data_IF_859028410088
#
_entry.id   IF_859028410088
#
_cell.length_a   1.000
_cell.length_b   1.000
_cell.length_c   1.000
_cell.angle_alpha   90.00
_cell.angle_beta   90.00
_cell.angle_gamma   90.00
#
_symmetry.space_group_name_H-M   'P 1'
#
loop_
_entity.id
_entity.type
_entity.pdbx_description
1 polymer ?
#
# COMPACT_ATOMS: atom_id res chain seq x y z
N UNK A 1 -20.66 4.87 -12.29
CA UNK A 1 -19.55 4.63 -13.69
C UNK A 1 -19.77 3.43 -14.07
N UNK A 2 -18.97 2.86 -15.03
CA UNK A 2 -18.74 2.02 -14.75
C UNK A 2 -17.42 1.09 -14.83
N UNK A 3 -17.55 -0.18 -14.02
CA UNK A 3 -16.59 -0.60 -13.02
C UNK A 3 -15.09 -0.69 -14.04
N UNK A 4 -15.17 -0.56 -15.34
CA UNK A 4 -13.83 0.07 -16.05
C UNK A 4 -13.21 1.04 -15.72
N UNK A 5 -14.05 2.39 -15.66
CA UNK A 5 -13.68 3.64 -15.06
C UNK A 5 -13.49 3.98 -13.75
N UNK A 6 -13.77 2.99 -12.89
CA UNK A 6 -13.38 2.70 -11.59
C UNK A 6 -11.52 2.48 -11.30
N UNK A 7 -11.72 1.44 -12.21
CA UNK A 7 -10.21 0.92 -11.87
C UNK A 7 -8.83 1.96 -11.67
N UNK A 8 -9.51 3.05 -12.49
CA UNK A 8 -8.52 4.69 -12.87
C UNK A 8 -8.02 4.88 -11.26
N UNK A 9 -9.24 4.97 -10.72
CA UNK A 9 -9.31 5.55 -9.12
C UNK A 9 -8.59 4.27 -8.44
N UNK A 10 -8.22 3.26 -8.26
CA UNK A 10 -7.66 2.31 -7.66
C UNK A 10 -6.49 2.03 -7.61
N UNK A 11 -5.58 2.92 -8.59
CA UNK A 11 -4.72 3.15 -8.97
C UNK A 11 -3.76 2.63 -7.19
N UNK A 12 -3.75 3.76 -6.65
CA UNK A 12 -2.76 3.22 -5.36
C UNK A 12 -2.78 2.56 -5.05
N UNK A 13 -3.66 1.04 -4.41
CA UNK A 13 -3.93 0.29 -4.01
C UNK A 13 -3.33 -1.02 -5.02
N UNK A 14 -3.62 -1.14 -6.42
CA UNK A 14 -2.48 -1.35 -7.60
C UNK A 14 -1.29 -1.37 -7.04
N UNK A 15 -0.71 -0.45 -7.35
CA UNK A 15 0.54 0.46 -7.07
C UNK A 15 1.31 -0.49 -5.46
N UNK A 16 0.51 -0.72 -4.49
CA UNK A 16 0.86 -1.36 -3.74
C UNK A 16 0.75 -2.56 -3.50
N UNK A 17 -0.23 -3.20 -4.17
CA UNK A 17 -0.23 -4.77 -4.62
C UNK A 17 0.81 -5.60 -5.51
N UNK A 18 1.43 -4.98 -6.30
CA UNK A 18 2.21 -4.85 -7.30
C UNK A 18 3.81 -4.91 -6.68
N UNK A 19 3.45 -3.97 -5.78
CA UNK A 19 5.24 -3.99 -5.06
C UNK A 19 5.09 -5.43 -4.27
N UNK A 20 4.13 -5.37 -3.66
CA UNK A 20 3.84 -6.74 -2.98
C UNK A 20 4.49 -7.79 -3.52
N UNK A 21 3.89 -8.22 -4.55
CA UNK A 21 4.17 -9.00 -5.75
C UNK A 21 5.63 -9.31 -5.81
N UNK A 22 5.78 -8.34 -6.37
CA UNK A 22 7.55 -7.70 -6.47
C UNK A 22 8.51 -8.34 -5.53
N UNK A 23 8.24 -8.28 -4.41
CA UNK A 23 9.18 -8.38 -3.27
C UNK A 23 8.53 -9.87 -3.14
N UNK A 24 7.74 -10.38 -3.22
CA UNK A 24 7.80 -12.01 -3.09
C UNK A 24 8.74 -12.54 -3.96
N UNK A 25 8.30 -12.42 -5.58
CA UNK A 25 9.52 -12.50 -6.60
C UNK A 25 10.11 -12.60 -6.33
N UNK A 26 11.18 -11.53 -5.79
CA UNK A 26 12.47 -10.98 -5.24
C UNK A 26 13.46 -11.69 -4.35
N UNK A 27 11.63 -12.00 -3.71
CA UNK A 27 12.38 -13.20 -2.41
C UNK A 27 12.73 -14.41 -2.61
N UNK A 28 11.66 -14.77 -3.33
CA UNK A 28 11.97 -16.05 -3.91
C UNK A 28 12.89 -16.38 -4.58
N UNK A 29 13.37 -15.89 -5.64
CA UNK A 29 14.38 -15.57 -6.12
C UNK A 29 15.86 -15.27 -5.92
N UNK A 30 16.00 -14.96 -4.75
CA UNK A 30 16.72 -14.10 -4.32
C UNK A 30 17.41 -14.96 -3.33
N UNK A 31 18.77 -15.50 -3.52
CA UNK A 31 19.66 -15.56 -2.63
C UNK A 31 20.36 -15.55 -1.56
N UNK A 32 19.93 -14.64 -1.16
CA UNK A 32 20.58 -13.31 -0.48
C UNK A 32 20.12 -12.76 0.39
N UNK A 33 20.29 -12.97 1.72
CA UNK A 33 19.13 -12.59 2.64
C UNK A 33 19.69 -11.37 3.78
N UNK A 34 20.45 -10.98 3.60
CA UNK A 34 21.09 -9.45 3.71
C UNK A 34 21.24 -8.48 2.98
N UNK A 35 20.43 -8.41 1.90
CA UNK A 35 20.41 -6.79 1.05
C UNK A 35 19.63 -6.22 1.57
N UNK A 36 19.86 -4.59 1.81
CA UNK A 36 18.74 -3.61 1.96
C UNK A 36 17.72 -3.55 0.30
N UNK A 37 17.66 -4.41 -0.65
CA UNK A 37 16.93 -4.15 -1.56
C UNK A 37 15.56 -4.22 -1.27
N UNK A 38 15.05 -4.99 -0.31
CA UNK A 38 13.76 -5.30 -0.28
C UNK A 38 13.04 -3.67 0.59
N UNK A 39 13.57 -3.29 1.32
CA UNK A 39 13.53 -1.75 2.45
C UNK A 39 13.27 -0.91 1.05
N UNK A 40 14.19 -0.83 0.20
CA UNK A 40 14.23 0.60 -1.01
C UNK A 40 13.09 0.02 -1.56
N UNK A 41 12.89 -0.93 -2.06
CA UNK A 41 11.69 -1.64 -2.75
C UNK A 41 10.38 -1.23 -2.15
N UNK A 42 10.38 -1.58 -0.91
CA UNK A 42 8.96 -1.19 -0.40
C UNK A 42 8.79 0.18 -0.07
N UNK A 43 10.03 0.97 0.40
CA UNK A 43 10.17 2.68 0.21
C UNK A 43 9.49 2.97 -1.15
N UNK A 44 9.85 2.84 -2.31
CA UNK A 44 9.42 3.19 -3.74
C UNK A 44 7.82 2.89 -3.65
N UNK A 45 7.83 1.37 -3.41
CA UNK A 45 6.08 1.42 -3.60
C UNK A 45 5.11 1.97 -2.78
N UNK A 46 5.54 2.06 -1.40
CA UNK A 46 4.81 2.91 -0.58
C UNK A 46 4.23 4.74 -0.69
N UNK A 47 5.74 5.39 -1.40
CA UNK A 47 6.23 6.51 -1.84
C UNK A 47 5.35 6.80 -3.00
N UNK A 48 5.00 6.00 -4.03
CA UNK A 48 4.30 5.77 -5.00
C UNK A 48 2.61 5.61 -4.39
N UNK A 49 2.42 5.14 -4.06
CA UNK A 49 1.21 4.67 -3.34
C UNK A 49 0.90 6.28 -2.94
N UNK A 50 1.33 6.44 -2.20
CA UNK A 50 1.70 7.84 -1.12
C UNK A 50 0.94 8.86 -2.35
N UNK A 51 1.85 9.36 -3.01
CA UNK A 51 2.19 10.10 -4.31
C UNK A 51 0.60 10.33 -5.02
N UNK A 52 -0.03 8.85 -5.40
CA UNK A 52 -0.98 8.42 -6.31
C UNK A 52 -2.43 9.22 -5.23
N UNK A 53 -2.04 8.60 -4.04
CA UNK A 53 -2.95 8.98 -3.56
C UNK A 53 -3.76 10.75 -3.25
N UNK A 54 -2.25 11.05 -3.16
CA UNK A 54 -2.54 12.86 -2.63
C UNK A 54 -2.92 13.60 -4.08
N UNK A 55 -2.23 13.10 -5.32
CA UNK A 55 -3.06 13.54 -6.55
C UNK A 55 -4.82 12.98 -6.72
N UNK A 56 -5.50 12.05 -5.75
CA UNK A 56 -6.78 12.14 -6.11
C UNK A 56 -7.30 13.06 -5.57
N UNK A 57 -8.41 13.80 -6.80
CA UNK A 57 -9.53 14.79 -6.16
C UNK A 57 -10.47 14.55 -4.58
N UNK A 58 -10.04 15.37 -3.41
CA UNK A 58 -11.10 15.16 -2.27
C UNK A 58 -12.20 15.73 -2.37
N UNK A 59 -12.85 16.34 -3.46
CA UNK A 59 -13.91 17.24 -3.37
C UNK A 59 -14.83 16.74 -3.69
N UNK A 60 -15.04 15.69 -4.50
CA UNK A 60 -16.72 14.86 -4.64
C UNK A 60 -16.47 13.23 -4.14
N UNK A 61 -17.58 13.13 -3.59
CA UNK A 61 -17.43 11.38 -3.30
C UNK A 61 -18.13 11.07 -3.95
N UNK A 62 -17.13 10.10 -4.70
CA UNK A 62 -17.41 9.22 -5.91
C UNK A 62 -17.22 7.56 -5.73
N UNK A 63 -18.85 7.43 -5.68
CA UNK A 63 -18.87 5.52 -5.97
C UNK A 63 -18.25 5.35 -6.97
N UNK A 64 -17.40 3.93 -6.55
CA UNK A 64 -16.90 3.09 -7.52
C UNK A 64 -17.03 1.61 -7.07
N UNK A 65 -17.60 0.99 -8.01
CA UNK A 65 -18.17 -0.49 -8.25
C UNK A 65 -19.28 -0.57 -7.93
N UNK A 66 -20.05 0.00 -8.64
CA UNK A 66 -21.25 0.02 -7.79
C UNK A 66 -21.89 0.65 -6.60
N UNK A 67 -20.91 1.15 -6.15
CA UNK A 67 -21.32 1.79 -4.78
C UNK A 67 -20.19 0.88 -2.87
N UNK A 68 -19.75 -0.02 -4.12
CA UNK A 68 -18.89 -1.01 -2.54
C UNK A 68 -17.58 -0.08 -1.89
N UNK A 69 -17.30 0.75 -2.88
CA UNK A 69 -16.23 1.72 -2.39
C UNK A 69 -16.29 3.25 -2.86
N UNK A 70 -16.08 4.00 -1.48
CA UNK A 70 -16.53 5.54 -1.80
C UNK A 70 -15.24 6.06 -1.90
N UNK A 71 -14.54 6.62 -2.56
CA UNK A 71 -13.86 7.86 -2.94
C UNK A 71 -14.00 8.90 -2.59
N UNK A 72 -13.97 9.44 -0.86
CA UNK A 72 -14.20 10.68 -0.39
C UNK A 72 -12.88 11.33 0.12
N UNK A 73 -13.33 12.92 0.73
CA UNK A 73 -12.07 13.43 1.35
C UNK A 73 -11.50 12.53 2.57
N UNK A 74 -11.94 12.14 3.16
CA UNK A 74 -12.19 11.10 4.40
C UNK A 74 -11.12 9.58 3.90
N UNK A 75 -11.82 9.57 3.07
CA UNK A 75 -11.38 8.21 1.98
C UNK A 75 -9.89 7.98 2.04
N UNK A 76 -9.76 9.41 1.32
CA UNK A 76 -8.18 9.70 0.68
C UNK A 76 -7.50 10.49 2.45
N UNK A 77 -8.18 11.13 2.98
CA UNK A 77 -6.98 11.39 3.97
C UNK A 77 -6.41 10.71 4.46
N UNK A 78 -7.27 9.41 4.86
CA UNK A 78 -6.80 7.83 5.92
C UNK A 78 -6.23 7.15 4.69
N UNK A 79 -5.66 7.22 3.63
CA UNK A 79 -5.04 6.57 3.22
C UNK A 79 -3.65 7.21 2.74
N UNK A 80 -3.67 8.66 3.01
CA UNK A 80 -2.45 9.56 2.61
C UNK A 80 -1.83 8.94 4.29
N UNK A 81 -2.36 9.25 5.72
CA UNK A 81 -2.10 9.30 6.99
C UNK A 81 -1.31 7.75 7.03
N UNK A 82 -1.82 6.47 6.51
CA UNK A 82 -1.63 5.02 6.60
C UNK A 82 -0.48 5.09 5.90
N UNK A 83 -0.53 5.47 4.70
CA UNK A 83 1.20 5.40 3.63
C UNK A 83 2.24 6.48 4.61
N UNK A 84 1.73 7.60 5.30
CA UNK A 84 2.98 8.25 5.84
C UNK A 84 3.37 7.63 7.16
N UNK A 85 2.80 6.75 8.05
CA UNK A 85 2.81 6.09 8.89
C UNK A 85 3.57 4.78 8.33
N UNK A 86 3.71 4.45 7.42
CA UNK A 86 3.93 2.89 6.92
C UNK A 86 5.27 4.04 6.12
N UNK A 87 5.83 4.71 6.17
CA UNK A 87 6.88 5.24 5.62
C UNK A 87 7.79 4.94 7.22
N UNK A 88 7.17 6.09 8.01
CA UNK A 88 8.16 5.53 9.31
C UNK A 88 8.50 4.90 9.57
N UNK A 89 7.53 3.84 10.00
CA UNK A 89 7.68 2.31 9.90
C UNK A 89 8.50 1.91 9.61
N UNK A 90 8.83 1.71 8.17
CA UNK A 90 9.87 1.11 7.46
C UNK A 90 11.37 1.81 7.59
N UNK A 91 11.20 3.90 7.73
CA UNK A 91 12.58 3.79 8.39
C UNK A 91 13.03 3.42 9.86
N UNK A 92 12.34 3.39 10.66
CA UNK A 92 12.65 2.71 11.78
C UNK A 92 13.12 1.35 11.71
N UNK A 93 12.17 0.57 11.09
CA UNK A 93 12.53 -0.83 10.12
C UNK A 93 14.22 -0.99 9.99
N UNK A 94 14.67 -0.15 9.49
CA UNK A 94 16.02 -0.34 8.69
C UNK A 94 17.06 -0.06 9.41
N UNK A 95 16.83 0.50 10.67
CA UNK A 95 18.02 1.08 12.21
C UNK A 95 17.82 -0.37 12.79
N UNK A 96 16.46 -1.02 12.79
CA UNK A 96 16.57 -2.22 13.61
C UNK A 96 17.18 -3.59 13.71
N UNK A 97 18.68 -3.58 14.82
CA UNK A 97 19.22 -4.64 14.93
C UNK A 97 18.53 -6.25 14.99
N UNK A 98 17.46 -6.33 15.26
CA UNK A 98 16.29 -7.45 15.18
C UNK A 98 16.44 -8.33 13.24
N UNK A 99 16.25 -7.22 12.91
CA UNK A 99 15.99 -7.58 11.56
C UNK A 99 17.24 -7.88 10.66
N UNK A 100 18.38 -7.27 11.21
CA UNK A 100 20.05 -7.48 10.21
C UNK A 100 20.10 -9.57 10.19
N UNK A 101 19.65 -10.35 10.90
CA UNK A 101 19.58 -11.53 10.79
C UNK A 101 18.60 -12.19 10.60
N UNK A 102 17.54 -11.69 9.75
CA UNK A 102 16.53 -12.27 9.37
C UNK A 102 16.29 -11.65 7.81
N UNK A 103 14.96 -12.62 7.42
CA UNK A 103 14.45 -12.42 6.01
C UNK A 103 13.75 -10.89 5.92
N UNK A 104 14.48 -10.03 5.72
CA UNK A 104 14.15 -8.76 5.47
C UNK A 104 13.12 -8.50 4.72
N UNK A 105 12.82 -9.10 3.74
CA UNK A 105 11.69 -8.80 2.41
C UNK A 105 10.28 -9.82 3.09
N UNK A 106 10.51 -10.73 3.92
CA UNK A 106 9.05 -11.21 4.47
C UNK A 106 8.50 -10.44 5.25
N UNK A 107 8.71 -9.48 6.27
CA UNK A 107 8.62 -8.60 6.88
C UNK A 107 7.87 -6.97 6.20
N UNK A 108 8.68 -6.68 5.38
CA UNK A 108 8.10 -5.27 4.24
C UNK A 108 6.43 -5.88 3.69
N UNK A 109 6.90 -7.66 2.89
CA UNK A 109 5.57 -8.58 2.76
C UNK A 109 4.78 -7.96 3.41
N UNK A 110 4.45 -9.02 4.34
CA UNK A 110 3.45 -8.14 5.64
C UNK A 110 2.95 -7.02 5.81
N UNK A 111 4.39 -6.11 6.02
CA UNK A 111 3.72 -4.74 6.76
C UNK A 111 2.80 -3.91 5.52
N UNK A 112 3.53 -4.21 3.90
CA UNK A 112 2.71 -3.56 2.96
C UNK A 112 1.59 -4.47 2.96
N UNK A 113 1.09 -5.56 3.06
CA UNK A 113 0.09 -6.44 3.12
C UNK A 113 -0.74 -5.76 4.13
N UNK A 114 -0.63 -5.03 5.79
CA UNK A 114 -1.57 -4.24 6.63
C UNK A 114 -1.79 -2.87 5.69
N UNK A 115 -0.90 -2.21 4.88
CA UNK A 115 -1.09 -1.24 4.00
C UNK A 115 -2.15 -1.20 3.17
N UNK A 116 -1.96 -2.54 2.39
CA UNK A 116 -3.26 -2.78 1.99
C UNK A 116 -4.52 -2.53 2.04
N UNK A 117 -4.71 -3.64 3.05
CA UNK A 117 -5.62 -3.84 3.89
C UNK A 117 -6.36 -2.58 4.76
N UNK A 118 -5.63 -1.33 5.29
CA UNK A 118 -5.76 -0.23 5.57
C UNK A 118 -6.44 0.50 4.52
N UNK A 119 -6.16 0.40 3.63
CA UNK A 119 -6.40 1.52 2.06
C UNK A 119 -7.72 1.06 2.01
N UNK A 120 -8.41 -0.47 1.71
CA UNK A 120 -9.42 -0.92 1.17
C UNK A 120 -10.37 -0.49 2.54
N UNK A 121 -10.30 -1.18 3.79
CA UNK A 121 -10.92 -0.52 5.07
C UNK A 121 -11.13 0.91 5.05
N UNK A 122 -10.44 2.27 4.86
CA UNK A 122 -11.00 3.15 5.05
C UNK A 122 -11.97 4.12 3.86
N UNK A 123 -11.90 2.80 2.83
CA UNK A 123 -12.58 3.50 1.51
C UNK A 123 -13.93 2.85 1.24
N UNK A 124 -14.11 1.53 2.48
CA UNK A 124 -15.58 0.90 2.64
C UNK A 124 -16.35 0.83 2.70
N UNK A 125 -17.75 1.01 2.38
CA UNK A 125 -18.71 1.01 2.24
C UNK A 125 -19.79 -0.22 2.30
N UNK A 126 -19.37 -1.06 1.82
CA UNK A 126 -19.98 -2.40 1.98
C UNK A 126 -19.41 -3.09 3.01
N UNK A 127 -20.57 -4.17 3.67
CA UNK A 127 -20.31 -5.11 4.78
C UNK A 127 -19.32 -6.36 4.50
N UNK A 128 -18.88 -6.63 3.32
CA UNK A 128 -18.52 -7.81 2.78
C UNK A 128 -17.14 -7.40 2.37
N UNK A 129 -16.97 -6.08 2.12
CA UNK A 129 -15.55 -5.51 1.90
C UNK A 129 -14.87 -5.05 2.92
N UNK A 130 -15.92 -4.34 4.02
CA UNK A 130 -15.15 -3.98 5.43
C UNK A 130 -15.20 -5.31 6.19
#
# INVERSE_FOLDING_TARGET
MGNFASLVHFLPEFAVTATILLLVVVHVAGKNKQSAVPALLSLAGVGAALLLSAIQPASESMPLFEGMVALDGFSVFFKVLTALVTVIVIFMSMESAELSGRSQAEYYIFLLSVLLGMFLLTASTDIVML
#
